data_IF_941117460652
#
_entry.id   IF_941117460652
#
_cell.length_a   1.000
_cell.length_b   1.000
_cell.length_c   1.000
_cell.angle_alpha   90.00
_cell.angle_beta   90.00
_cell.angle_gamma   90.00
#
_symmetry.space_group_name_H-M   'P 1'
#
loop_
_entity.id
_entity.type
_entity.pdbx_description
1 polymer ?
#
# COMPACT_ATOMS: atom_id res chain seq x y z
N UNK A 1 -3.33 13.62 -28.50
CA UNK A 1 -1.79 14.07 -29.42
C UNK A 1 -1.67 13.21 -30.87
N UNK A 2 -1.60 14.16 -32.01
CA UNK A 2 -0.99 13.05 -32.86
C UNK A 2 0.22 12.48 -33.04
N UNK A 3 0.07 11.11 -33.32
CA UNK A 3 1.08 10.31 -32.76
C UNK A 3 2.76 10.77 -33.77
N UNK A 4 2.35 11.06 -35.28
CA UNK A 4 3.28 11.36 -35.84
C UNK A 4 4.04 12.68 -35.05
N UNK A 5 3.31 13.28 -35.16
CA UNK A 5 3.68 14.72 -34.86
C UNK A 5 4.59 14.71 -33.03
N UNK A 6 3.90 13.58 -32.35
CA UNK A 6 5.01 13.60 -31.21
C UNK A 6 6.27 13.12 -31.49
N UNK A 7 6.05 11.81 -32.60
CA UNK A 7 7.59 11.16 -32.97
C UNK A 7 8.71 12.55 -33.25
N UNK A 8 7.99 13.03 -34.62
CA UNK A 8 8.91 14.69 -34.86
C UNK A 8 9.34 15.36 -34.16
N UNK A 9 8.79 15.60 -32.35
CA UNK A 9 9.25 16.80 -31.69
C UNK A 9 10.21 15.81 -31.00
N UNK A 10 9.83 14.59 -30.63
CA UNK A 10 11.00 13.72 -29.91
C UNK A 10 12.29 13.77 -30.64
N UNK A 11 12.30 13.37 -31.60
CA UNK A 11 13.19 13.19 -32.74
C UNK A 11 13.91 14.91 -32.96
N UNK A 12 13.29 15.64 -32.89
CA UNK A 12 13.58 16.89 -32.30
C UNK A 12 14.55 17.40 -31.35
N UNK A 13 13.78 16.94 -30.13
CA UNK A 13 14.16 17.07 -28.86
C UNK A 13 15.69 16.36 -28.52
N UNK A 14 15.48 14.83 -29.45
CA UNK A 14 17.04 13.96 -29.50
C UNK A 14 18.05 14.96 -30.25
N UNK A 15 17.58 15.21 -31.50
CA UNK A 15 18.94 16.09 -32.14
C UNK A 15 19.28 17.62 -31.98
N UNK A 16 18.64 18.03 -31.22
CA UNK A 16 18.90 19.11 -29.86
C UNK A 16 20.00 18.64 -28.91
N UNK A 17 20.27 17.40 -28.59
CA UNK A 17 20.55 17.09 -27.24
C UNK A 17 20.17 16.84 -25.71
N UNK A 18 18.55 16.70 -26.00
CA UNK A 18 17.94 16.10 -24.91
C UNK A 18 18.33 14.45 -24.80
N UNK A 19 18.69 15.16 -23.58
CA UNK A 19 19.06 12.86 -22.83
C UNK A 19 17.71 12.07 -22.67
N UNK A 20 16.44 12.60 -22.50
CA UNK A 20 15.20 12.31 -22.03
C UNK A 20 14.22 13.44 -22.61
N UNK A 21 13.29 11.68 -23.01
CA UNK A 21 11.91 12.45 -23.17
C UNK A 21 10.70 11.87 -22.45
N UNK A 22 9.33 12.96 -22.13
CA UNK A 22 9.00 12.74 -21.38
C UNK A 22 7.35 12.18 -21.89
N UNK A 23 6.54 10.84 -21.92
CA UNK A 23 5.41 10.83 -22.15
C UNK A 23 4.14 11.41 -20.56
N UNK A 24 3.69 12.37 -21.30
CA UNK A 24 2.73 12.82 -19.90
C UNK A 24 1.63 12.87 -20.04
N UNK A 25 0.78 12.00 -19.56
CA UNK A 25 -0.47 11.27 -19.67
C UNK A 25 -1.33 12.38 -18.35
N UNK A 26 -1.55 13.81 -19.08
CA UNK A 26 -1.85 15.22 -18.51
C UNK A 26 -3.13 14.98 -17.69
N UNK A 27 -4.03 14.19 -18.40
CA UNK A 27 -5.69 13.90 -18.03
C UNK A 27 -6.00 12.49 -16.88
N UNK A 28 -4.83 11.77 -17.10
CA UNK A 28 -5.24 10.88 -16.22
C UNK A 28 -6.14 9.29 -17.16
N UNK A 29 -6.14 9.72 -18.48
CA UNK A 29 -7.13 8.96 -19.46
C UNK A 29 -6.33 7.70 -20.45
N UNK A 30 -5.68 7.37 -19.85
CA UNK A 30 -4.62 6.62 -21.30
C UNK A 30 -5.24 5.49 -20.31
N UNK A 31 -5.91 4.40 -21.17
CA UNK A 31 -5.55 3.17 -20.76
C UNK A 31 -3.85 2.10 -20.81
N UNK A 32 -3.51 1.06 -19.95
CA UNK A 32 -2.39 0.30 -19.94
C UNK A 32 -1.72 -0.04 -21.18
N UNK A 33 -2.86 -1.06 -21.93
CA UNK A 33 -2.65 -0.80 -23.31
C UNK A 33 -2.27 0.51 -23.97
N UNK A 34 -3.04 1.81 -24.10
CA UNK A 34 -2.33 2.80 -25.11
C UNK A 34 -1.07 3.44 -24.63
N UNK A 35 -0.36 2.96 -23.28
CA UNK A 35 0.48 3.42 -22.35
C UNK A 35 1.85 2.61 -23.48
N UNK A 36 1.45 1.71 -23.26
CA UNK A 36 2.19 0.10 -23.97
C UNK A 36 2.54 0.10 -25.20
N UNK A 37 1.38 0.33 -26.02
CA UNK A 37 1.21 0.84 -27.91
C UNK A 37 2.49 2.14 -28.28
N UNK A 38 1.93 3.20 -27.18
CA UNK A 38 2.48 4.15 -27.58
C UNK A 38 4.12 4.51 -27.16
N UNK A 39 4.39 3.72 -26.28
CA UNK A 39 6.14 3.66 -25.63
C UNK A 39 6.34 2.88 -26.59
N UNK A 40 6.27 1.82 -26.92
CA UNK A 40 6.72 0.72 -28.49
C UNK A 40 6.82 1.69 -29.65
N UNK A 41 5.59 2.37 -30.07
CA UNK A 41 5.90 2.86 -30.91
C UNK A 41 6.96 4.33 -30.90
N UNK A 42 7.00 4.94 -30.10
CA UNK A 42 8.28 6.13 -29.99
C UNK A 42 9.31 5.59 -29.97
N UNK A 43 9.76 4.27 -29.24
CA UNK A 43 11.16 3.34 -29.33
C UNK A 43 11.57 2.74 -30.59
N UNK A 44 10.55 3.22 -31.83
CA UNK A 44 11.30 2.84 -32.86
C UNK A 44 12.14 3.59 -33.50
N UNK A 45 11.69 4.89 -33.25
CA UNK A 45 12.24 6.26 -33.78
C UNK A 45 12.93 7.18 -32.55
N UNK A 46 12.86 6.77 -31.64
CA UNK A 46 13.59 7.59 -30.25
C UNK A 46 14.55 6.66 -29.94
N UNK A 47 16.00 7.26 -29.79
CA UNK A 47 16.78 6.47 -28.91
C UNK A 47 17.10 7.01 -27.62
N UNK A 48 16.90 7.93 -27.43
CA UNK A 48 16.99 8.78 -25.88
C UNK A 48 16.27 8.21 -25.05
N UNK A 49 16.30 8.34 -23.41
CA UNK A 49 15.40 7.55 -22.21
C UNK A 49 14.06 8.64 -22.62
N UNK A 50 13.20 7.22 -22.62
CA UNK A 50 11.60 7.53 -22.47
C UNK A 50 11.27 7.56 -21.31
N UNK A 51 10.82 8.49 -20.05
CA UNK A 51 9.98 8.46 -19.48
C UNK A 51 8.74 8.60 -19.22
N UNK A 52 7.77 8.24 -18.08
CA UNK A 52 6.52 8.44 -18.30
C UNK A 52 6.24 9.44 -16.58
N UNK A 53 4.96 10.31 -17.30
CA UNK A 53 4.72 11.11 -15.66
C UNK A 53 2.84 10.45 -16.22
N UNK A 54 2.03 9.78 -15.42
CA UNK A 54 1.02 9.59 -15.28
C UNK A 54 0.31 10.09 -14.20
N UNK A 55 -1.31 10.65 -14.72
CA UNK A 55 -1.92 11.20 -13.24
C UNK A 55 -3.17 10.14 -13.36
N UNK A 56 -3.71 10.27 -12.00
CA UNK A 56 -4.39 8.89 -11.13
C UNK A 56 -5.67 9.36 -11.15
N UNK A 57 -6.10 10.28 -12.14
CA UNK A 57 -7.86 10.39 -12.20
C UNK A 57 -9.15 9.33 -12.45
N UNK A 58 -8.65 7.89 -13.16
CA UNK A 58 -9.21 7.22 -13.12
C UNK A 58 -8.39 6.28 -12.38
N UNK A 59 -7.56 6.41 -11.71
CA UNK A 59 -6.54 5.10 -10.27
C UNK A 59 -5.96 4.36 -11.66
N UNK A 60 -5.51 4.54 -12.41
CA UNK A 60 -4.57 3.67 -13.16
C UNK A 60 -3.39 4.02 -13.85
N UNK A 61 -2.62 5.35 -12.75
CA UNK A 61 -1.07 5.86 -13.04
C UNK A 61 -0.50 4.54 -12.61
N UNK A 62 -0.34 4.27 -11.43
CA UNK A 62 0.59 2.92 -10.96
C UNK A 62 0.74 2.02 -12.57
N UNK A 63 -0.39 1.44 -12.78
CA UNK A 63 -0.35 0.72 -13.98
C UNK A 63 -0.31 0.63 -15.28
N UNK A 64 -0.42 2.27 -15.36
CA UNK A 64 0.27 3.11 -16.37
C UNK A 64 1.93 2.99 -16.49
N UNK A 65 1.90 3.43 -15.04
CA UNK A 65 3.72 3.47 -15.12
C UNK A 65 4.32 2.13 -15.47
N UNK A 66 3.79 0.89 -14.86
CA UNK A 66 4.07 -0.18 -14.81
C UNK A 66 4.07 -0.94 -16.80
N UNK A 67 2.87 -0.26 -16.93
CA UNK A 67 3.10 -0.81 -18.57
C UNK A 67 4.16 -0.44 -19.40
N UNK A 68 4.30 0.98 -19.23
CA UNK A 68 5.14 1.86 -20.04
C UNK A 68 6.75 0.99 -19.85
N UNK A 69 6.80 0.96 -18.12
CA UNK A 69 8.32 -0.05 -18.10
C UNK A 69 8.53 -1.63 -18.83
N UNK A 70 7.18 -2.10 -18.60
CA UNK A 70 7.49 -3.57 -19.45
C UNK A 70 7.67 -3.32 -21.01
N UNK A 71 6.60 -2.33 -21.54
CA UNK A 71 6.94 -1.80 -22.84
C UNK A 71 8.39 -1.30 -23.37
N UNK A 72 9.25 -0.76 -22.28
CA UNK A 72 10.83 -0.56 -22.43
C UNK A 72 10.48 0.95 -22.03
N UNK A 73 10.17 1.92 -21.37
CA UNK A 73 10.51 3.05 -20.97
C UNK A 73 11.40 3.07 -19.87
N UNK A 74 12.18 3.82 -20.06
CA UNK A 74 13.97 3.89 -19.05
C UNK A 74 13.46 4.64 -17.61
N UNK A 75 12.06 5.73 -17.59
CA UNK A 75 12.15 6.26 -16.02
C UNK A 75 10.66 6.69 -16.15
N UNK A 76 10.00 7.13 -14.53
CA UNK A 76 9.00 6.98 -14.09
C UNK A 76 8.79 7.95 -12.75
N UNK A 77 8.54 9.29 -13.60
CA UNK A 77 8.00 10.26 -12.69
C UNK A 77 6.77 9.79 -11.42
N UNK A 78 6.92 9.67 -10.24
CA UNK A 78 6.50 9.60 -9.23
C UNK A 78 5.94 10.30 -7.99
N UNK A 79 5.25 10.27 -6.76
CA UNK A 79 5.15 10.67 -6.22
C UNK A 79 5.27 10.14 -4.62
N UNK A 80 5.46 10.19 -3.56
CA UNK A 80 5.54 9.25 -2.42
C UNK A 80 3.93 9.86 -1.98
N UNK A 81 3.06 9.14 -1.54
CA UNK A 81 1.56 8.62 -1.26
C UNK A 81 0.37 9.03 -2.56
N UNK A 82 1.34 9.23 -3.94
CA UNK A 82 0.54 9.46 -4.95
C UNK A 82 0.39 11.11 -4.91
N UNK A 83 0.48 11.85 -4.19
CA UNK A 83 0.37 13.63 -4.18
C UNK A 83 0.08 13.80 -5.54
N UNK A 84 -0.68 14.78 -5.98
CA UNK A 84 -0.47 15.47 -7.11
C UNK A 84 -1.30 16.49 -7.27
N UNK A 85 -1.63 16.88 -8.27
CA UNK A 85 -2.82 17.77 -8.89
C UNK A 85 -4.16 16.78 -8.65
N UNK A 86 -5.39 17.05 -8.68
CA UNK A 86 -6.82 16.70 -8.90
C UNK A 86 -6.48 15.21 -8.19
N UNK A 87 -6.64 14.40 -9.05
CA UNK A 87 -6.62 12.64 -7.89
C UNK A 87 -5.26 11.71 -7.93
N UNK A 88 -4.18 13.24 -8.09
CA UNK A 88 -2.84 12.68 -7.80
C UNK A 88 -1.65 12.10 -8.98
N UNK A 89 -0.69 11.83 -8.60
CA UNK A 89 -0.06 11.07 -9.58
C UNK A 89 0.49 8.99 -9.21
N UNK A 90 1.21 8.73 -10.12
CA UNK A 90 1.45 7.03 -9.71
C UNK A 90 2.57 7.41 -8.42
N UNK A 91 1.44 6.30 -7.38
CA UNK A 91 2.58 6.46 -6.23
C UNK A 91 3.63 5.84 -6.05
N UNK A 92 4.77 6.17 -5.44
CA UNK A 92 5.99 5.77 -5.35
C UNK A 92 5.94 4.09 -4.65
N UNK A 93 5.51 4.14 -3.73
CA UNK A 93 5.15 2.64 -2.70
C UNK A 93 4.72 1.53 -3.53
N UNK A 94 3.79 2.43 -4.36
CA UNK A 94 2.55 1.23 -5.07
C UNK A 94 3.83 0.82 -6.01
N UNK A 95 3.96 1.49 -6.87
CA UNK A 95 5.17 1.02 -8.01
C UNK A 95 6.04 0.43 -7.89
N UNK A 96 7.10 0.51 -6.71
CA UNK A 96 7.95 0.04 -6.61
C UNK A 96 7.53 -1.49 -5.84
N UNK A 97 7.00 -1.64 -4.79
CA UNK A 97 6.36 -3.11 -4.59
C UNK A 97 5.52 -3.56 -5.21
N UNK A 98 4.35 -3.37 -6.41
CA UNK A 98 3.95 -4.16 -7.87
C UNK A 98 5.42 -4.49 -8.50
N UNK A 99 5.87 -3.46 -8.87
CA UNK A 99 7.69 -3.81 -9.89
C UNK A 99 8.47 -5.45 -9.08
N UNK A 100 8.64 -5.17 -7.77
CA UNK A 100 9.50 -6.15 -7.07
C UNK A 100 8.94 -7.49 -6.78
N UNK A 101 7.60 -7.42 -6.39
CA UNK A 101 7.18 -8.58 -5.92
C UNK A 101 6.17 -9.12 -6.46
N UNK A 102 5.14 -8.38 -7.83
CA UNK A 102 4.48 -9.23 -8.98
C UNK A 102 5.10 -9.76 -10.25
N UNK A 103 6.29 -8.21 -10.70
CA UNK A 103 6.96 -8.52 -12.13
C UNK A 103 8.66 -8.78 -11.80
N UNK A 104 8.96 -8.92 -10.39
CA UNK A 104 10.58 -9.47 -9.97
C UNK A 104 11.81 -8.94 -10.72
N UNK A 105 10.99 -7.27 -10.37
CA UNK A 105 12.08 -6.84 -10.89
C UNK A 105 12.58 -5.64 -10.10
N UNK A 106 13.41 -5.80 -9.24
CA UNK A 106 13.94 -5.20 -7.73
C UNK A 106 14.70 -4.31 -8.49
N UNK A 107 14.23 -2.98 -7.96
CA UNK A 107 15.27 -1.47 -8.48
C UNK A 107 15.87 -0.92 -7.43
N UNK A 108 16.27 -2.24 -5.98
CA UNK A 108 17.54 -1.32 -5.41
C UNK A 108 17.11 -0.63 -4.24
N UNK A 109 15.53 -0.32 -3.90
CA UNK A 109 15.27 0.56 -2.91
C UNK A 109 15.27 -0.36 -1.43
N UNK A 110 15.29 0.11 -0.87
CA UNK A 110 15.31 -0.17 0.78
C UNK A 110 13.81 -0.11 1.28
N UNK A 111 12.82 -0.92 0.46
CA UNK A 111 11.90 -1.30 1.48
C UNK A 111 11.12 -0.86 2.52
N UNK A 112 11.90 -1.41 3.56
CA UNK A 112 11.36 -1.05 4.50
C UNK A 112 11.50 0.18 5.34
N UNK A 113 11.84 1.06 4.57
CA UNK A 113 11.59 2.56 4.94
C UNK A 113 10.26 3.04 4.29
N UNK A 114 9.36 2.52 3.25
CA UNK A 114 8.22 3.07 2.61
C UNK A 114 7.42 3.84 3.50
N UNK A 115 7.00 3.07 4.76
CA UNK A 115 6.14 3.42 5.48
C UNK A 115 7.06 4.87 6.40
N UNK A 116 7.92 4.85 6.76
CA UNK A 116 8.07 5.87 7.88
C UNK A 116 8.33 6.95 6.41
N UNK A 117 9.06 6.66 5.21
CA UNK A 117 9.00 7.88 4.06
C UNK A 117 7.75 8.35 3.74
N UNK A 118 7.05 7.31 4.21
CA UNK A 118 5.19 7.94 3.78
C UNK A 118 4.84 8.80 5.10
N UNK A 119 4.79 8.24 5.89
CA UNK A 119 4.82 9.11 6.90
C UNK A 119 5.21 10.84 7.17
N UNK A 120 6.48 10.74 7.27
CA UNK A 120 7.42 12.10 6.71
C UNK A 120 6.49 12.98 5.99
N UNK A 121 6.11 12.42 4.70
CA UNK A 121 5.68 13.07 3.51
C UNK A 121 4.64 13.85 4.19
N UNK A 122 3.62 12.30 4.29
CA UNK A 122 2.30 12.68 5.35
C UNK A 122 2.67 14.18 6.10
N UNK A 123 3.30 13.95 6.92
CA UNK A 123 3.39 15.26 8.00
C UNK A 123 3.64 16.29 7.52
N UNK A 124 4.75 16.53 6.21
CA UNK A 124 5.35 17.11 5.51
C UNK A 124 4.41 18.57 5.01
N UNK A 125 3.53 17.40 4.17
CA UNK A 125 2.46 18.00 3.44
C UNK A 125 0.96 18.39 4.20
N UNK A 126 0.68 17.94 5.20
CA UNK A 126 -0.64 18.57 5.45
C UNK A 126 -1.25 17.13 4.94
N UNK A 127 -1.39 16.39 4.50
CA UNK A 127 -1.84 15.58 3.92
C UNK A 127 -2.03 14.24 4.19
N UNK A 128 -3.26 13.82 5.01
CA UNK A 128 -3.03 12.70 5.63
C UNK A 128 -3.04 11.07 4.93
N UNK A 129 -2.43 10.57 5.28
CA UNK A 129 -2.73 9.11 4.70
C UNK A 129 -4.01 8.44 4.48
N UNK A 130 -4.79 7.56 3.51
CA UNK A 130 -6.12 7.06 3.73
C UNK A 130 -5.79 5.90 4.52
N UNK A 131 -6.58 5.59 5.51
CA UNK A 131 -6.60 4.42 6.08
C UNK A 131 -6.15 2.38 5.06
N UNK A 132 -7.18 3.13 4.51
CA UNK A 132 -6.71 1.73 3.11
C UNK A 132 -5.79 1.80 1.96
N UNK A 133 -5.11 3.02 2.41
CA UNK A 133 -4.40 2.72 0.68
C UNK A 133 -3.19 1.80 1.06
N UNK A 134 -3.17 1.38 -0.49
CA UNK A 134 -2.31 0.35 -0.24
C UNK A 134 -0.82 0.47 -0.23
N UNK A 135 -0.38 -0.41 0.22
CA UNK A 135 1.28 -0.83 0.83
C UNK A 135 1.41 0.23 1.90
N UNK A 136 1.01 1.29 2.32
CA UNK A 136 1.32 2.34 3.44
C UNK A 136 -0.05 2.45 4.49
N UNK A 137 -0.74 2.11 3.98
CA UNK A 137 -2.49 2.35 4.85
C UNK A 137 -2.31 1.75 6.40
N UNK A 138 -3.00 2.46 7.22
CA UNK A 138 -2.86 1.57 8.98
C UNK A 138 -3.78 0.29 8.67
N UNK A 139 -4.38 -0.26 7.60
CA UNK A 139 -5.23 -1.39 7.67
C UNK A 139 -4.87 -2.12 6.86
N UNK A 140 -3.66 -2.20 6.33
CA UNK A 140 -3.05 -3.21 5.52
C UNK A 140 -2.31 -4.26 5.80
N UNK A 141 -2.54 -4.50 7.16
CA UNK A 141 -2.09 -5.78 7.84
C UNK A 141 -2.33 -6.15 8.78
N UNK A 142 -4.18 -5.36 8.96
CA UNK A 142 -4.95 -5.60 9.94
C UNK A 142 -6.19 -6.89 9.73
N UNK A 143 -6.33 -7.64 10.84
CA UNK A 143 -6.86 -8.83 10.91
C UNK A 143 -7.97 -8.85 11.54
N UNK A 144 -9.35 -8.71 11.45
CA UNK A 144 -10.51 -8.79 12.20
C UNK A 144 -11.25 -9.98 12.42
N UNK A 145 -11.19 -10.47 11.56
CA UNK A 145 -12.23 -12.34 11.58
C UNK A 145 -11.49 -12.66 11.85
N UNK A 146 -12.07 -13.89 12.46
CA UNK A 146 -11.56 -15.16 13.41
C UNK A 146 -10.83 -15.95 12.84
N UNK A 147 -11.21 -16.51 11.42
CA UNK A 147 -10.79 -17.33 10.61
C UNK A 147 -9.39 -16.43 9.98
N UNK A 148 -9.45 -15.49 9.64
CA UNK A 148 -8.36 -14.85 9.05
C UNK A 148 -7.15 -14.97 9.98
N UNK A 149 -7.72 -14.27 11.51
CA UNK A 149 -6.57 -14.41 12.47
C UNK A 149 -5.57 -15.47 12.84
N UNK A 150 -7.12 -16.97 12.90
CA UNK A 150 -6.05 -17.80 13.07
C UNK A 150 -5.54 -18.90 11.88
N UNK A 151 -5.79 -18.06 10.86
CA UNK A 151 -4.79 -18.58 9.45
C UNK A 151 -3.67 -17.78 9.33
N UNK A 152 -3.76 -16.98 9.58
CA UNK A 152 -2.36 -15.71 9.99
C UNK A 152 -1.75 -16.17 10.97
N UNK A 153 -2.00 -16.63 12.14
CA UNK A 153 -1.33 -16.64 13.21
C UNK A 153 -0.27 -18.16 12.63
N UNK A 154 -0.71 -18.72 12.00
CA UNK A 154 -0.50 -20.63 11.80
C UNK A 154 0.42 -19.69 10.16
N UNK A 155 -0.32 -19.42 9.40
CA UNK A 155 1.00 -19.47 8.16
C UNK A 155 0.31 -17.59 7.44
N UNK A 156 0.85 -16.84 7.54
CA UNK A 156 1.01 -15.57 7.49
C UNK A 156 0.27 -15.44 5.42
N UNK A 157 1.44 -15.82 4.79
CA UNK A 157 1.16 -15.58 3.81
C UNK A 157 -0.43 -16.35 2.99
N UNK A 158 -0.83 -17.05 3.92
CA UNK A 158 -2.59 -16.90 3.61
C UNK A 158 -3.19 -16.11 2.43
N UNK A 159 -3.29 -14.86 3.78
CA UNK A 159 -4.24 -13.73 3.77
C UNK A 159 -3.13 -12.29 3.42
N UNK A 160 -1.82 -12.72 3.73
CA UNK A 160 -0.82 -11.19 3.60
C UNK A 160 -0.21 -11.67 1.88
N UNK A 161 -0.14 -10.56 0.93
CA UNK A 161 0.78 -11.15 -0.04
C UNK A 161 2.12 -10.73 0.13
N UNK A 162 2.80 -10.20 1.24
CA UNK A 162 3.78 -9.94 1.62
C UNK A 162 3.95 -9.54 3.37
N UNK A 163 4.68 -9.82 4.14
CA UNK A 163 5.37 -9.93 5.08
C UNK A 163 5.11 -8.49 5.58
N UNK A 164 4.71 -7.37 6.80
CA UNK A 164 4.78 -6.52 7.12
C UNK A 164 5.91 -5.72 7.28
N UNK A 165 7.17 -6.50 7.55
CA UNK A 165 8.63 -5.94 8.03
C UNK A 165 8.90 -5.39 6.63
N UNK A 166 9.06 -6.17 5.45
CA UNK A 166 9.16 -5.93 3.84
C UNK A 166 8.99 -4.48 3.44
N UNK A 167 7.88 -3.40 4.05
CA UNK A 167 7.54 -2.28 4.14
C UNK A 167 8.16 -0.97 5.09
N UNK A 168 8.83 -2.00 6.62
CA UNK A 168 8.79 -0.96 7.90
C UNK A 168 7.20 -1.14 8.50
N UNK A 169 6.17 -1.71 8.35
CA UNK A 169 4.93 -1.88 9.33
C UNK A 169 5.11 -3.26 10.21
N UNK A 170 4.24 -3.19 10.61
CA UNK A 170 3.56 -4.62 11.52
C UNK A 170 2.36 -5.01 11.56
N UNK A 171 2.09 -6.14 11.49
CA UNK A 171 0.34 -7.00 11.80
C UNK A 171 0.04 -6.36 13.09
N UNK A 172 -0.96 -6.62 13.20
CA UNK A 172 -1.98 -5.96 14.17
C UNK A 172 -3.63 -6.88 14.19
N UNK A 173 -3.74 -7.78 14.67
CA UNK A 173 -4.78 -8.12 15.12
C UNK A 173 -5.68 -7.59 16.08
N UNK A 174 -6.84 -6.90 15.11
CA UNK A 174 -8.14 -6.32 15.77
C UNK A 174 -8.80 -7.28 16.37
N UNK A 175 -9.26 -6.91 17.45
CA UNK A 175 -10.46 -7.33 17.96
C UNK A 175 -12.11 -6.47 17.62
N UNK A 176 -12.90 -7.72 16.93
CA UNK A 176 -13.98 -7.16 16.51
C UNK A 176 -14.98 -7.98 17.19
N UNK A 177 -16.38 -7.50 16.47
CA UNK A 177 -17.56 -8.44 17.33
C UNK A 177 -17.99 -10.06 16.68
N UNK A 178 -16.87 -10.45 15.69
CA UNK A 178 -17.11 -11.74 15.23
C UNK A 178 -15.44 -12.48 15.77
N UNK A 179 -14.72 -11.79 16.72
CA UNK A 179 -13.16 -12.12 17.20
C UNK A 179 -13.88 -13.80 18.43
N UNK A 180 -13.22 -15.03 17.94
CA UNK A 180 -13.13 -15.76 19.20
C UNK A 180 -12.57 -15.87 19.95
N UNK A 181 -12.31 -16.63 20.94
CA UNK A 181 -11.17 -17.37 21.98
C UNK A 181 -9.87 -17.04 21.34
N UNK A 182 -9.66 -17.47 20.18
CA UNK A 182 -8.19 -17.49 20.04
C UNK A 182 -7.61 -16.16 19.29
N UNK A 183 -8.41 -15.33 18.47
CA UNK A 183 -8.10 -14.08 18.53
C UNK A 183 -7.75 -13.01 19.99
N UNK A 184 -8.67 -13.20 20.86
CA UNK A 184 -8.50 -12.76 22.47
C UNK A 184 -7.14 -13.52 22.96
N UNK A 185 -6.84 -14.65 22.70
CA UNK A 185 -6.04 -15.01 23.30
C UNK A 185 -4.37 -15.09 22.60
N UNK A 186 -4.46 -14.69 21.41
CA UNK A 186 -3.29 -14.24 20.70
C UNK A 186 -3.27 -12.41 21.24
N UNK A 187 -4.26 -11.64 21.35
CA UNK A 187 -4.35 -10.40 21.92
C UNK A 187 -3.39 -10.37 23.30
N UNK A 188 -3.90 -11.11 23.84
CA UNK A 188 -3.60 -11.35 25.41
C UNK A 188 -1.82 -11.47 25.28
N UNK A 189 -1.40 -12.33 24.24
CA UNK A 189 -0.32 -12.73 24.05
C UNK A 189 0.72 -11.65 23.95
N UNK A 190 0.21 -10.62 22.83
CA UNK A 190 0.70 -9.51 22.34
C UNK A 190 1.22 -8.71 23.55
N UNK A 191 -0.05 -8.44 24.47
CA UNK A 191 0.02 -7.78 25.59
C UNK A 191 0.62 -8.13 27.02
N UNK A 192 1.40 -9.32 26.38
CA UNK A 192 1.92 -10.32 28.19
C UNK A 192 1.27 -10.24 28.98
N UNK A 193 -0.24 -10.77 28.81
CA UNK A 193 -1.24 -11.03 29.47
C UNK A 193 -1.43 -12.34 29.64
N UNK A 194 -1.93 -13.26 31.23
CA UNK A 194 -2.32 -14.80 30.85
C UNK A 194 -3.57 -14.71 31.72
N UNK A 195 -4.30 -15.23 31.22
CA UNK A 195 -6.04 -15.15 32.03
C UNK A 195 -6.48 -16.69 32.11
N UNK A 196 -7.36 -17.03 32.79
CA UNK A 196 -8.21 -18.60 32.93
C UNK A 196 -8.73 -18.90 31.82
N UNK A 197 -9.45 -19.79 31.49
CA UNK A 197 -10.44 -20.01 30.07
C UNK A 197 -11.60 -19.36 30.37
N UNK A 198 -12.06 -19.54 31.72
CA UNK A 198 -13.25 -18.79 32.33
C UNK A 198 -13.09 -16.85 32.09
N UNK A 199 -12.18 -16.77 32.48
CA UNK A 199 -11.65 -14.95 32.42
C UNK A 199 -11.55 -14.73 30.83
N UNK A 200 -11.26 -15.79 29.91
CA UNK A 200 -11.07 -15.49 28.85
C UNK A 200 -12.40 -15.60 28.10
N UNK A 201 -13.27 -15.96 28.83
CA UNK A 201 -14.76 -16.25 27.99
C UNK A 201 -15.74 -15.04 28.41
N UNK A 202 -14.68 -14.56 29.67
CA UNK A 202 -16.12 -13.42 30.08
C UNK A 202 -15.04 -12.11 28.93
N UNK A 203 -13.73 -12.04 28.53
CA UNK A 203 -13.05 -10.74 27.76
C UNK A 203 -13.51 -11.14 26.47
N UNK A 204 -14.01 -11.96 25.93
CA UNK A 204 -14.44 -12.19 24.85
C UNK A 204 -16.22 -11.71 24.54
N UNK A 205 -16.85 -12.07 25.68
CA UNK A 205 -18.36 -11.46 26.10
C UNK A 205 -18.44 -9.35 25.61
N UNK A 206 -17.32 -9.24 26.62
CA UNK A 206 -17.16 -7.79 27.01
C UNK A 206 -16.58 -7.17 25.84
N UNK A 207 -15.88 -7.79 24.86
CA UNK A 207 -15.36 -7.19 23.59
C UNK A 207 -16.35 -7.17 22.28
N UNK A 208 -16.78 -8.39 22.27
CA UNK A 208 -17.88 -8.03 21.69
C UNK A 208 -19.14 -7.18 21.69
N UNK A 209 -19.82 -7.20 23.13
CA UNK A 209 -20.61 -6.11 23.56
C UNK A 209 -20.00 -4.68 23.03
N UNK A 210 -18.78 -4.41 23.99
CA UNK A 210 -18.04 -2.97 23.16
C UNK A 210 -18.16 -2.89 21.71
N UNK A 211 -17.79 -3.57 20.86
CA UNK A 211 -18.31 -3.40 19.36
C UNK A 211 -19.58 -3.12 19.10
N UNK A 212 -20.90 -3.72 19.50
CA UNK A 212 -21.32 -3.82 19.37
C UNK A 212 -21.95 -2.50 19.73
N UNK A 213 -22.21 -1.82 20.83
CA UNK A 213 -21.78 -0.67 21.48
C UNK A 213 -20.99 0.97 20.46
N UNK A 214 -20.65 0.59 19.63
CA UNK A 214 -19.51 1.50 18.53
C UNK A 214 -17.95 1.67 18.75
N UNK A 215 -17.92 0.78 20.10
CA UNK A 215 -16.28 1.20 20.74
C UNK A 215 -15.22 0.66 20.13
N UNK A 216 -14.59 1.20 19.52
CA UNK A 216 -13.02 0.97 18.55
C UNK A 216 -12.08 0.03 20.03
N UNK A 217 -11.94 -0.87 19.47
CA UNK A 217 -10.73 -1.42 20.66
C UNK A 217 -9.71 -1.50 19.87
N UNK A 218 -8.71 -0.41 20.74
CA UNK A 218 -7.63 -0.44 20.57
C UNK A 218 -6.86 -1.10 22.28
N UNK A 219 -5.60 -1.20 21.89
CA UNK A 219 -4.50 -1.82 23.12
C UNK A 219 -5.12 -1.23 24.55
N UNK A 220 -5.42 -0.07 24.63
CA UNK A 220 -5.36 0.80 25.99
C UNK A 220 -7.03 0.58 26.63
N UNK A 221 -8.28 0.24 25.45
CA UNK A 221 -9.43 -0.42 25.92
C UNK A 221 -9.54 -1.83 26.11
N UNK A 222 -8.85 -2.41 25.17
CA UNK A 222 -8.32 -4.21 25.68
C UNK A 222 -7.86 -4.08 27.15
N UNK A 223 -6.76 -3.56 27.07
CA UNK A 223 -6.18 -3.68 28.46
C UNK A 223 -7.15 -3.03 29.74
N UNK A 224 -8.58 -2.28 29.73
CA UNK A 224 -9.45 -2.08 30.53
C UNK A 224 -10.61 -2.95 30.29
N UNK A 225 -10.57 -3.38 29.62
CA UNK A 225 -11.82 -4.60 29.56
C UNK A 225 -10.53 -6.17 30.13
N UNK A 226 -9.89 -6.36 30.05
CA UNK A 226 -9.33 -7.30 30.94
C UNK A 226 -8.99 -7.00 32.36
N UNK A 227 -8.99 -5.86 32.64
CA UNK A 227 -8.76 -5.07 33.94
C UNK A 227 -10.19 -5.83 34.79
N UNK A 228 -11.26 -5.03 34.24
CA UNK A 228 -12.84 -5.20 34.54
C UNK A 228 -13.40 -6.92 34.93
N UNK A 229 -12.53 -7.49 34.03
CA UNK A 229 -12.90 -8.85 34.03
C UNK A 229 -12.31 -9.81 35.48
N UNK A 230 -11.85 -8.97 36.68
CA UNK A 230 -10.84 -8.92 37.77
C UNK A 230 -9.74 -9.83 37.38
N UNK A 231 -9.13 -9.33 36.50
CA UNK A 231 -7.69 -9.81 36.52
C UNK A 231 -6.72 -9.52 37.67
N UNK A 232 -6.34 -10.56 37.88
CA UNK A 232 -5.33 -9.79 39.20
C UNK A 232 -3.68 -10.35 38.58
N UNK A 233 -2.77 -9.91 38.58
CA UNK A 233 -1.22 -10.20 37.76
C UNK A 233 -0.68 -10.84 39.14
N UNK A 234 -0.72 -12.16 38.89
CA UNK A 234 0.34 -12.82 39.72
C UNK A 234 1.80 -12.03 39.92
#
# INVERSE_FOLDING_TARGET
TDLDFLKRIYNKAESYGADRVHIADTTGAITPQGITYLVKELKKDVNIDIALHCHNDFGLAVINSISGVLAGANGISTTVNGIGERAGNASLEELIMSLKLLYGKDLGFKTKHIKELSELVSKASGLPIPYNKPVVGNNVFRHESGIHVDAVIEEPLCYEPYIPELVGQKRQLVLGKHSGCRAVRAKLNECDLDVSDDTLIEIVKKVKKSREEGTYINDDVFKQIVKSCNYKKE
#
